data_IF_012720571377
#
_entry.id   IF_012720571377
#
_cell.length_a   1.000
_cell.length_b   1.000
_cell.length_c   1.000
_cell.angle_alpha   90.00
_cell.angle_beta   90.00
_cell.angle_gamma   90.00
#
_symmetry.space_group_name_H-M   'P 1'
#
loop_
_entity.id
_entity.type
_entity.pdbx_description
1 polymer ?
#
# COMPACT_ATOMS: atom_id res chain seq x y z
N UNK A 1 -10.41 -35.59 -26.34
CA UNK A 1 -11.25 -35.71 -25.62
C UNK A 1 -10.27 -35.39 -24.25
N UNK A 2 -10.26 -34.80 -23.04
CA UNK A 2 -11.12 -33.20 -23.50
C UNK A 2 -9.88 -32.33 -23.16
N UNK A 3 -9.88 -30.82 -23.65
CA UNK A 3 -8.91 -29.81 -23.26
C UNK A 3 -8.76 -28.96 -22.22
N UNK A 4 -7.32 -28.93 -21.69
CA UNK A 4 -7.27 -28.14 -20.29
C UNK A 4 -7.83 -27.13 -20.66
N UNK A 5 -8.29 -26.00 -20.42
CA UNK A 5 -9.01 -24.85 -20.24
C UNK A 5 -8.34 -24.51 -19.53
N UNK A 6 -7.23 -24.15 -19.43
CA UNK A 6 -6.19 -23.33 -17.90
C UNK A 6 -7.06 -22.00 -18.36
N UNK A 7 -7.79 -21.51 -17.81
CA UNK A 7 -8.58 -20.06 -17.66
C UNK A 7 -7.22 -19.34 -16.82
N UNK A 8 -6.42 -19.22 -17.38
CA UNK A 8 -5.69 -17.48 -17.14
C UNK A 8 -6.81 -16.84 -16.73
N UNK A 9 -7.97 -17.11 -15.58
CA UNK A 9 -8.34 -16.07 -14.89
C UNK A 9 -7.27 -14.36 -14.32
N UNK A 10 -7.17 -13.65 -15.20
CA UNK A 10 -6.65 -12.01 -14.89
C UNK A 10 -7.69 -11.64 -13.75
N UNK A 11 -7.25 -11.71 -12.64
CA UNK A 11 -7.75 -11.15 -11.53
C UNK A 11 -8.35 -9.77 -12.08
N UNK A 12 -9.80 -9.55 -11.61
CA UNK A 12 -10.51 -7.97 -11.23
C UNK A 12 -9.86 -7.64 -10.74
N UNK A 13 -10.11 -5.97 -10.81
CA UNK A 13 -9.53 -4.87 -9.69
C UNK A 13 -10.27 -5.01 -8.57
N UNK A 14 -11.24 -6.21 -8.79
CA UNK A 14 -11.52 -6.40 -7.43
C UNK A 14 -11.22 -7.69 -6.93
N UNK A 15 -10.80 -8.91 -7.60
CA UNK A 15 -10.08 -9.70 -7.30
C UNK A 15 -8.44 -9.48 -6.37
N UNK A 16 -7.76 -8.09 -7.34
CA UNK A 16 -6.46 -7.87 -6.78
C UNK A 16 -7.03 -6.87 -5.29
N UNK A 17 -7.78 -6.40 -5.31
CA UNK A 17 -8.33 -5.39 -3.97
C UNK A 17 -7.99 -6.54 -3.02
N UNK A 18 -9.01 -7.44 -3.24
CA UNK A 18 -9.41 -8.66 -2.26
C UNK A 18 -8.21 -9.66 -1.92
N UNK A 19 -7.33 -10.04 -2.91
CA UNK A 19 -6.25 -10.54 -2.89
C UNK A 19 -5.32 -9.97 -1.71
N UNK A 20 -5.26 -8.67 -2.05
CA UNK A 20 -4.37 -7.97 -1.08
C UNK A 20 -5.01 -7.49 0.10
N UNK A 21 -6.05 -7.19 0.30
CA UNK A 21 -7.27 -7.14 1.18
C UNK A 21 -7.20 -8.06 2.29
N UNK A 22 -6.88 -9.51 1.69
CA UNK A 22 -6.71 -10.80 2.41
C UNK A 22 -5.60 -11.14 3.38
N UNK A 23 -4.58 -10.34 3.58
CA UNK A 23 -3.20 -10.00 3.85
C UNK A 23 -3.21 -8.96 4.94
N UNK A 24 -3.77 -9.18 6.02
CA UNK A 24 -3.58 -8.89 7.32
C UNK A 24 -3.40 -7.36 7.29
N UNK A 25 -4.28 -6.69 8.45
CA UNK A 25 -4.49 -5.58 8.95
C UNK A 25 -3.22 -4.12 8.42
N UNK A 26 -3.26 -4.18 7.15
CA UNK A 26 -2.88 -2.69 6.40
C UNK A 26 -3.78 -2.21 5.57
N UNK A 27 -3.02 -0.51 5.58
CA UNK A 27 -3.48 0.20 4.61
C UNK A 27 -2.95 0.09 3.43
N UNK A 28 -4.19 -0.28 2.35
CA UNK A 28 -3.84 -0.43 0.99
C UNK A 28 -4.49 0.47 0.40
N UNK A 29 -3.57 0.78 -1.01
CA UNK A 29 -3.91 2.01 -1.55
C UNK A 29 -3.42 1.32 -3.16
N UNK A 30 -4.79 1.36 -4.19
CA UNK A 30 -4.23 0.78 -5.65
C UNK A 30 -4.19 2.00 -6.37
N UNK A 31 -3.10 2.25 -7.13
CA UNK A 31 -2.72 3.56 -8.08
C UNK A 31 -3.07 2.97 -9.68
N UNK A 32 -3.24 3.40 -10.41
CA UNK A 32 -3.48 2.97 -11.78
C UNK A 32 -2.86 4.15 -12.27
N UNK A 33 -2.28 4.09 -13.40
CA UNK A 33 -1.05 4.55 -14.47
C UNK A 33 -2.68 4.20 -15.68
N UNK A 34 -3.25 4.91 -16.01
CA UNK A 34 -4.50 5.09 -17.52
C UNK A 34 -3.39 5.57 -18.36
N UNK A 35 -2.63 6.43 -18.42
CA UNK A 35 -1.44 7.30 -19.30
C UNK A 35 -0.29 6.87 -18.53
N UNK A 36 1.25 7.14 -19.14
CA UNK A 36 2.27 7.29 -18.87
C UNK A 36 2.46 8.42 -17.56
N UNK A 37 1.52 9.10 -17.69
CA UNK A 37 1.73 10.77 -17.19
C UNK A 37 0.90 11.08 -15.89
N UNK A 38 -0.07 10.32 -15.50
CA UNK A 38 -1.69 10.61 -14.57
C UNK A 38 -1.61 9.50 -13.47
N UNK A 39 -1.25 9.43 -12.89
CA UNK A 39 -1.56 8.43 -11.84
C UNK A 39 -3.10 8.58 -11.09
N UNK A 40 -3.96 7.97 -11.35
CA UNK A 40 -5.50 7.80 -10.51
C UNK A 40 -5.22 6.63 -9.66
N UNK A 41 -5.97 7.44 -8.49
CA UNK A 41 -6.48 5.76 -6.96
C UNK A 41 -7.49 5.61 -7.67
N UNK A 42 -7.20 3.97 -7.73
CA UNK A 42 -8.38 3.73 -7.97
C UNK A 42 -9.21 2.70 -6.77
N UNK A 43 -8.28 2.11 -5.86
CA UNK A 43 -8.87 1.59 -4.81
C UNK A 43 -8.20 2.36 -3.48
N UNK A 44 -9.10 2.52 -2.59
CA UNK A 44 -8.35 2.78 -1.13
C UNK A 44 -9.52 2.13 -0.27
N UNK A 45 -8.33 1.47 0.91
CA UNK A 45 -9.44 1.05 2.06
C UNK A 45 -9.50 2.18 3.35
N UNK A 46 -10.51 1.62 4.16
CA UNK A 46 -10.57 2.80 5.39
C UNK A 46 -8.95 3.31 6.20
N UNK A 47 -8.63 1.49 6.14
CA UNK A 47 -7.53 2.00 7.22
C UNK A 47 -6.10 3.17 6.16
N UNK A 48 -6.47 2.76 5.04
CA UNK A 48 -5.72 3.71 4.30
C UNK A 48 -5.66 5.04 4.33
N UNK A 49 -7.03 5.21 3.96
CA UNK A 49 -7.77 6.91 3.88
C UNK A 49 -7.11 7.63 5.40
N UNK A 50 -7.22 6.61 6.43
CA UNK A 50 -6.59 7.19 7.92
C UNK A 50 -5.15 7.31 7.80
N UNK A 51 -4.26 6.66 7.64
CA UNK A 51 -3.06 5.95 7.55
C UNK A 51 -1.96 7.11 6.59
N UNK A 52 -2.76 7.06 5.40
CA UNK A 52 -2.32 7.60 4.40
C UNK A 52 -2.52 9.30 4.04
N UNK A 53 -3.54 9.18 4.43
CA UNK A 53 -4.16 11.12 4.26
C UNK A 53 -3.12 11.99 4.18
N UNK A 54 -1.99 12.48 4.83
CA UNK A 54 -1.66 13.09 5.35
C UNK A 54 -0.14 13.17 4.06
N UNK A 55 -0.36 11.81 3.40
CA UNK A 55 0.67 11.73 2.21
C UNK A 55 0.34 11.91 0.80
N UNK A 56 -1.58 11.55 1.11
CA UNK A 56 -1.96 11.95 -0.59
C UNK A 56 -3.05 13.27 -0.11
N UNK A 57 -3.43 13.70 0.91
CA UNK A 57 -4.29 14.96 0.56
C UNK A 57 -3.06 16.17 1.28
N UNK A 58 -2.12 16.41 1.36
CA UNK A 58 -1.05 17.14 1.77
C UNK A 58 -0.54 17.28 0.90
N UNK A 59 0.23 18.76 0.33
CA UNK A 59 0.90 19.54 -0.30
C UNK A 59 2.53 19.43 0.44
N UNK A 60 2.82 18.67 1.43
CA UNK A 60 4.02 18.43 2.27
C UNK A 60 5.25 17.70 1.19
N UNK A 61 6.34 18.06 1.49
CA UNK A 61 7.54 17.29 1.34
C UNK A 61 7.83 15.46 0.84
N UNK A 62 6.83 15.40 1.98
CA UNK A 62 6.60 14.08 2.61
C UNK A 62 5.85 13.20 1.36
N UNK A 63 4.35 13.97 0.86
CA UNK A 63 3.74 13.78 -0.41
C UNK A 63 4.30 13.51 -1.79
N UNK A 64 5.01 14.96 -1.81
CA UNK A 64 5.85 14.94 -3.24
C UNK A 64 7.10 13.60 -3.13
N UNK A 65 7.67 13.23 -2.11
CA UNK A 65 8.27 11.81 -2.03
C UNK A 65 7.39 10.66 -2.10
N UNK A 66 6.18 10.86 -1.79
CA UNK A 66 5.34 9.63 -2.16
C UNK A 66 5.12 9.36 -3.41
N UNK A 67 4.21 10.49 -4.08
CA UNK A 67 4.13 10.61 -5.27
C UNK A 67 5.41 10.29 -6.09
N UNK A 68 6.28 10.59 -6.16
CA UNK A 68 7.49 10.18 -6.83
C UNK A 68 8.08 9.21 -6.73
N UNK A 69 7.86 8.56 -5.51
CA UNK A 69 8.37 6.64 -5.20
C UNK A 69 7.39 6.17 -6.29
N UNK A 70 6.09 6.04 -6.12
CA UNK A 70 4.89 5.94 -6.88
C UNK A 70 5.31 5.53 -8.33
N UNK A 71 5.59 6.95 -8.77
CA UNK A 71 6.06 7.19 -9.88
C UNK A 71 7.24 6.46 -10.65
N UNK A 72 8.03 6.21 -9.69
CA UNK A 72 9.47 5.39 -10.01
C UNK A 72 9.31 3.96 -10.42
N UNK A 73 8.26 3.64 -9.28
CA UNK A 73 7.72 2.00 -9.28
C UNK A 73 6.87 1.96 -10.40
N UNK A 74 6.20 2.91 -10.77
CA UNK A 74 5.43 2.79 -12.81
C UNK A 74 6.23 2.54 -13.60
N UNK A 75 7.48 3.31 -13.44
CA UNK A 75 8.28 3.61 -14.63
C UNK A 75 9.18 1.75 -14.67
N UNK A 76 10.04 2.43 -13.56
CA UNK A 76 11.68 1.89 -13.27
C UNK A 76 11.44 0.73 -12.25
N UNK A 77 11.41 0.85 -11.31
CA UNK A 77 11.40 -0.14 -10.51
C UNK A 77 10.58 -1.40 -10.30
N UNK A 78 10.38 -2.51 -9.76
CA UNK A 78 9.03 -3.65 -9.50
C UNK A 78 8.64 -3.10 -8.33
N UNK A 79 9.30 -2.96 -7.03
CA UNK A 79 9.06 -2.80 -5.72
C UNK A 79 10.23 -1.91 -5.17
N UNK A 80 9.51 -0.85 -4.05
CA UNK A 80 9.89 0.22 -3.72
C UNK A 80 9.59 0.01 -1.77
N UNK A 81 10.65 -0.01 -0.99
CA UNK A 81 9.92 0.50 0.17
C UNK A 81 10.63 1.92 1.16
N UNK A 82 9.47 1.99 1.59
CA UNK A 82 9.90 3.77 1.75
C UNK A 82 9.49 3.74 3.26
N UNK A 83 10.23 4.78 4.37
CA UNK A 83 9.83 5.02 5.98
C UNK A 83 9.34 6.07 6.26
N UNK A 84 8.24 6.91 6.25
CA UNK A 84 7.92 8.48 6.36
C UNK A 84 7.89 8.35 7.97
N UNK A 85 8.92 8.90 8.67
CA UNK A 85 8.43 9.47 10.28
C UNK A 85 8.43 11.20 10.43
N UNK A 86 8.08 11.81 8.83
CA UNK A 86 7.75 12.98 9.13
C UNK A 86 6.66 13.56 9.51
N UNK A 87 5.87 12.22 8.96
CA UNK A 87 4.15 12.62 9.77
C UNK A 87 3.81 11.99 11.11
N UNK A 88 3.33 12.79 11.65
CA UNK A 88 2.60 12.44 12.79
C UNK A 88 2.30 11.13 13.29
N UNK A 89 2.19 9.97 12.42
CA UNK A 89 2.12 8.41 12.97
C UNK A 89 2.91 8.54 11.38
N UNK A 90 4.23 7.55 12.49
CA UNK A 90 4.99 7.06 11.87
C UNK A 90 4.77 5.98 10.76
N UNK A 91 4.89 5.70 9.52
CA UNK A 91 4.49 4.33 8.67
C UNK A 91 5.56 4.29 7.88
N UNK A 92 5.42 2.35 7.45
CA UNK A 92 6.07 2.40 6.41
C UNK A 92 5.74 1.47 5.07
N UNK A 93 5.72 2.11 4.15
CA UNK A 93 4.77 2.04 3.04
C UNK A 93 5.87 1.23 1.81
N UNK A 94 5.32 0.27 1.49
CA UNK A 94 5.61 -0.78 0.69
C UNK A 94 5.09 -0.52 -0.88
N UNK A 95 5.48 -0.33 -1.71
CA UNK A 95 5.22 -0.23 -3.25
C UNK A 95 5.65 -1.29 -4.18
N UNK A 96 4.62 -1.87 -4.87
CA UNK A 96 4.79 -2.85 -5.69
C UNK A 96 4.20 -2.51 -6.95
N UNK A 97 4.59 -2.52 -8.27
CA UNK A 97 4.15 -2.56 -9.57
C UNK A 97 3.66 -4.03 -9.62
N UNK A 98 2.39 -3.43 -10.67
CA UNK A 98 1.47 -4.85 -10.90
C UNK A 98 1.56 -4.65 -12.44
N UNK A 99 1.64 -5.31 -13.54
CA UNK A 99 1.16 -4.76 -14.90
C UNK A 99 -0.76 -5.58 -14.74
N UNK A 100 -0.83 -5.16 -15.11
CA UNK A 100 -2.60 -5.67 -15.24
C UNK A 100 -3.79 -5.35 -16.31
N UNK A 101 -3.92 -6.41 -17.54
CA UNK A 101 -4.20 -5.46 -18.99
C UNK A 101 -3.62 -4.66 -19.35
N UNK A 102 -2.61 -4.69 -19.32
CA UNK A 102 -1.45 -4.08 -20.31
C UNK A 102 -1.31 -2.41 -19.29
N UNK A 103 -2.64 -2.19 -18.60
CA UNK A 103 -2.24 -1.30 -17.97
C UNK A 103 -1.25 -1.48 -16.71
N UNK A 104 -0.73 -0.26 -16.17
CA UNK A 104 0.58 -0.46 -15.04
C UNK A 104 -0.63 0.34 -13.94
N UNK A 105 -0.02 -0.97 -12.61
CA UNK A 105 -0.98 -0.58 -11.51
C UNK A 105 -0.08 -0.81 -10.71
N UNK A 106 0.37 0.27 -9.51
CA UNK A 106 1.03 0.35 -8.42
C UNK A 106 0.02 -0.13 -7.08
N UNK A 107 0.76 -0.69 -6.57
CA UNK A 107 -0.15 -1.13 -5.20
C UNK A 107 0.37 -1.13 -3.68
N UNK A 108 -0.05 -0.30 -3.01
CA UNK A 108 0.48 0.58 -1.84
C UNK A 108 0.14 -0.26 -0.83
N UNK A 109 0.80 -0.52 0.22
CA UNK A 109 0.54 -1.01 1.44
C UNK A 109 1.24 -0.52 2.42
N UNK A 110 0.74 0.32 3.59
CA UNK A 110 1.26 0.85 4.96
C UNK A 110 1.14 0.22 5.69
N UNK A 111 1.89 0.05 6.45
CA UNK A 111 1.88 -0.07 8.29
C UNK A 111 2.32 0.84 9.19
N UNK A 112 1.52 1.28 10.34
CA UNK A 112 2.45 1.86 10.93
C UNK A 112 3.68 1.17 12.04
N UNK A 113 4.74 2.00 12.02
CA UNK A 113 5.94 1.76 12.48
C UNK A 113 5.26 1.36 13.81
N UNK A 114 5.19 0.46 14.01
CA UNK A 114 4.98 0.37 15.86
C UNK A 114 6.19 0.45 17.24
N UNK A 115 6.26 2.19 17.23
CA UNK A 115 7.09 1.76 18.72
C UNK A 115 7.24 0.77 19.43
N UNK A 116 8.09 0.21 19.79
CA UNK A 116 8.41 -1.05 20.63
C UNK A 116 7.92 -0.70 22.30
N UNK A 117 8.13 0.80 22.46
CA UNK A 117 7.24 1.19 23.34
C UNK A 117 5.62 0.41 23.83
N UNK A 118 5.80 -0.68 23.56
CA UNK A 118 4.52 -1.27 24.25
C UNK A 118 4.91 -2.69 24.61
N UNK A 119 6.10 -2.64 25.48
CA UNK A 119 5.90 -3.64 26.42
C UNK A 119 5.44 -3.59 27.70
N UNK A 120 4.05 -3.93 27.98
CA UNK A 120 3.18 -3.60 28.72
C UNK A 120 4.42 -4.11 30.71
N UNK A 121 4.78 -3.24 31.32
CA UNK A 121 5.70 -3.91 32.67
C UNK A 121 4.12 -4.50 33.07
N UNK A 122 4.64 -5.53 33.15
CA UNK A 122 4.08 -6.97 33.85
C UNK A 122 2.94 -6.10 34.98
N UNK A 123 1.46 -6.03 35.34
CA UNK A 123 1.05 -5.87 36.83
C UNK A 123 1.99 -7.03 37.71
N UNK A 124 2.72 -6.31 38.30
CA UNK A 124 2.77 -7.38 39.98
C UNK A 124 1.96 -6.63 40.67
N UNK A 125 0.82 -7.72 40.60
CA UNK A 125 0.03 -7.55 41.53
C UNK A 125 0.78 -8.05 43.16
N UNK A 126 1.10 -7.37 43.80
CA UNK A 126 2.09 -7.77 44.99
C UNK A 126 1.30 -7.22 46.42
N UNK A 127 0.60 -8.00 46.54
CA UNK A 127 -0.27 -9.01 47.77
C UNK A 127 0.98 -9.44 48.53
N UNK A 128 0.78 -8.57 49.44
CA UNK A 128 1.17 -9.16 51.04
C UNK A 128 1.90 -7.45 51.87
#
# INVERSE_FOLDING_TARGET
MTKRQRCSGIPSEGEIALGALMTDEKALVIVVYLDETTPTVAVVNDEASILLSDLIEDDDESSDQFWEAISMVATKEEKAQQKFTSIPTPVTVKFKRMILRDMTHVVITAKRCRDDRGKHPRFVEACD
#
